data_IF_710165398901
#
_entry.id   IF_710165398901
#
_cell.length_a   1.000
_cell.length_b   1.000
_cell.length_c   1.000
_cell.angle_alpha   90.00
_cell.angle_beta   90.00
_cell.angle_gamma   90.00
#
_symmetry.space_group_name_H-M   'P 1'
#
loop_
_entity.id
_entity.type
_entity.pdbx_description
1 polymer ?
#
# COMPACT_ATOMS: atom_id res chain seq x y z
N UNK A 1 31.20 -27.55 12.48
CA UNK A 1 30.92 -26.62 12.02
C UNK A 1 30.56 -26.14 11.45
N UNK A 2 29.31 -26.02 11.62
CA UNK A 2 28.11 -24.98 10.96
C UNK A 2 28.13 -24.82 10.11
N UNK A 3 26.51 -25.38 9.00
CA UNK A 3 25.58 -24.23 8.93
C UNK A 3 24.23 -25.37 8.85
N UNK A 4 23.15 -24.99 9.73
CA UNK A 4 21.65 -25.03 9.28
C UNK A 4 21.85 -23.72 8.51
N UNK A 5 21.08 -23.81 7.08
CA UNK A 5 20.22 -22.78 6.91
C UNK A 5 19.15 -23.23 6.09
N UNK A 6 17.56 -22.97 6.47
CA UNK A 6 17.37 -22.13 7.19
C UNK A 6 16.01 -21.44 6.15
N UNK A 7 14.54 -21.96 6.40
CA UNK A 7 13.45 -21.60 5.77
C UNK A 7 13.46 -21.03 4.65
N UNK A 8 12.85 -22.17 3.27
CA UNK A 8 12.36 -21.35 1.95
C UNK A 8 11.17 -20.80 2.67
N UNK A 9 11.19 -19.58 2.42
CA UNK A 9 9.77 -18.85 2.54
C UNK A 9 9.70 -18.55 1.06
N UNK A 10 8.30 -19.11 0.34
CA UNK A 10 7.79 -19.03 -0.75
C UNK A 10 6.94 -18.08 -1.08
N UNK A 11 7.27 -17.44 -1.38
CA UNK A 11 7.10 -15.83 -2.10
C UNK A 11 7.14 -16.02 -3.55
N UNK A 12 6.36 -16.94 -3.85
CA UNK A 12 6.73 -17.34 -5.46
C UNK A 12 5.93 -16.09 -6.60
N UNK A 13 6.73 -15.15 -7.05
CA UNK A 13 6.84 -14.56 -7.91
C UNK A 13 7.30 -14.77 -9.11
N UNK A 14 7.14 -15.48 -10.17
CA UNK A 14 8.41 -15.85 -11.70
C UNK A 14 8.34 -14.89 -12.22
N UNK A 15 9.16 -13.94 -12.06
CA UNK A 15 9.32 -12.56 -12.84
C UNK A 15 9.79 -13.88 -14.28
N UNK A 16 8.78 -13.67 -15.31
CA UNK A 16 8.55 -14.28 -16.52
C UNK A 16 9.57 -13.17 -17.71
N UNK A 17 10.80 -12.86 -17.35
CA UNK A 17 11.57 -12.12 -18.12
C UNK A 17 10.96 -12.53 -19.97
N UNK A 18 10.47 -11.68 -20.33
CA UNK A 18 10.78 -12.09 -22.15
C UNK A 18 9.71 -10.89 -22.91
N UNK A 19 10.77 -9.75 -23.15
CA UNK A 19 10.82 -9.15 -24.47
C UNK A 19 11.53 -7.55 -24.56
N UNK A 20 12.31 -7.82 -25.02
CA UNK A 20 13.19 -6.28 -24.93
C UNK A 20 12.34 -4.94 -25.82
N UNK A 21 12.75 -3.68 -25.48
CA UNK A 21 12.70 -2.69 -26.27
C UNK A 21 12.99 -1.32 -25.79
N UNK A 22 14.22 -0.76 -25.68
CA UNK A 22 14.79 0.73 -25.76
C UNK A 22 13.63 1.62 -25.23
N UNK A 23 14.08 1.71 -23.77
CA UNK A 23 13.97 2.83 -23.64
C UNK A 23 14.92 3.39 -22.82
N UNK A 24 15.93 4.58 -23.44
CA UNK A 24 17.03 5.25 -22.24
C UNK A 24 16.88 5.82 -20.52
N UNK A 25 17.04 5.68 -19.99
CA UNK A 25 17.19 6.10 -18.99
C UNK A 25 18.64 6.77 -18.94
N UNK A 26 17.93 7.93 -19.52
CA UNK A 26 18.85 8.95 -19.28
C UNK A 26 18.21 10.47 -18.66
N UNK A 27 18.81 10.59 -17.40
CA UNK A 27 18.35 11.68 -16.88
C UNK A 27 17.29 11.34 -15.71
N UNK A 28 17.13 10.88 -14.86
CA UNK A 28 16.37 11.29 -13.50
C UNK A 28 16.35 12.46 -12.77
N UNK A 29 16.39 13.40 -13.23
CA UNK A 29 15.88 14.92 -12.82
C UNK A 29 14.31 15.17 -12.35
N UNK A 30 13.60 15.09 -11.35
CA UNK A 30 12.39 14.96 -10.86
C UNK A 30 11.48 15.63 -12.25
N UNK A 31 11.01 14.36 -12.62
CA UNK A 31 9.54 14.94 -13.87
C UNK A 31 8.25 15.13 -12.76
N UNK A 32 7.65 16.64 -13.64
CA UNK A 32 6.79 17.22 -13.15
C UNK A 32 5.86 16.12 -13.15
N UNK A 33 4.72 15.97 -12.66
CA UNK A 33 3.36 15.67 -12.54
C UNK A 33 2.43 15.09 -14.00
N UNK A 34 2.50 16.46 -14.44
CA UNK A 34 2.37 16.74 -15.90
C UNK A 34 3.28 15.81 -16.75
N UNK A 35 4.11 15.90 -16.94
CA UNK A 35 4.96 14.58 -18.01
C UNK A 35 4.42 13.04 -17.36
N UNK A 36 4.12 12.41 -16.16
CA UNK A 36 3.92 11.82 -16.04
C UNK A 36 2.70 11.18 -16.49
N UNK A 37 1.60 12.17 -16.09
CA UNK A 37 0.42 11.87 -16.99
C UNK A 37 0.30 11.66 -18.12
N UNK A 38 1.01 12.55 -19.18
CA UNK A 38 1.34 11.96 -20.65
C UNK A 38 1.60 10.97 -20.90
N UNK A 39 2.79 10.54 -19.97
CA UNK A 39 3.45 9.34 -20.20
C UNK A 39 2.38 8.26 -20.19
N UNK A 40 1.53 8.42 -19.01
CA UNK A 40 1.09 7.23 -18.59
C UNK A 40 -0.57 6.83 -19.65
N UNK A 41 -0.47 8.07 -19.86
CA UNK A 41 -1.84 8.49 -21.11
C UNK A 41 -1.59 7.72 -22.43
N UNK A 42 -0.22 7.76 -22.91
CA UNK A 42 0.22 7.29 -24.35
C UNK A 42 0.78 5.69 -23.77
N UNK A 43 0.93 4.82 -22.92
CA UNK A 43 0.61 3.76 -22.28
C UNK A 43 -0.06 2.65 -23.27
N UNK A 44 0.23 1.59 -24.20
CA UNK A 44 -0.63 0.46 -24.42
C UNK A 44 -1.26 0.10 -23.41
N UNK A 45 -2.91 -0.71 -23.77
CA UNK A 45 -3.63 -0.86 -22.73
C UNK A 45 -3.21 -1.75 -21.63
N UNK A 46 -2.22 -3.33 -22.24
CA UNK A 46 -1.25 -4.39 -21.46
C UNK A 46 -0.49 -3.35 -20.66
N UNK A 47 0.65 -2.55 -20.76
CA UNK A 47 1.47 -1.78 -20.44
C UNK A 47 0.57 -0.70 -19.34
N UNK A 48 0.03 -0.36 -19.59
CA UNK A 48 -1.26 0.59 -18.52
C UNK A 48 -1.54 -0.07 -17.42
N UNK A 49 -2.50 -1.24 -17.57
CA UNK A 49 -2.75 -2.21 -16.65
C UNK A 49 -1.63 -2.53 -15.81
N UNK A 50 -0.44 -3.19 -16.09
CA UNK A 50 0.53 -3.49 -16.08
C UNK A 50 1.02 -2.37 -14.52
N UNK A 51 0.82 -1.16 -15.17
CA UNK A 51 1.21 0.19 -13.94
C UNK A 51 0.26 0.35 -13.44
N UNK A 52 -1.15 0.14 -13.35
CA UNK A 52 -1.95 0.16 -12.85
C UNK A 52 -1.92 -0.52 -11.36
N UNK A 53 -1.94 -1.81 -11.52
CA UNK A 53 -1.65 -2.91 -10.15
C UNK A 53 -0.38 -2.51 -9.99
N UNK A 54 1.27 -1.88 -10.41
CA UNK A 54 2.18 -1.50 -9.69
C UNK A 54 1.78 -0.35 -9.00
N UNK A 55 1.45 0.67 -9.37
CA UNK A 55 0.93 1.93 -8.95
C UNK A 55 0.41 1.61 -7.83
N UNK A 56 -0.94 1.00 -7.47
CA UNK A 56 -2.14 0.68 -6.37
C UNK A 56 -0.70 -0.32 -5.28
N UNK A 57 -0.33 -0.60 -5.62
CA UNK A 57 0.59 -1.68 -4.79
C UNK A 57 1.60 -0.44 -3.77
N UNK A 58 1.94 0.45 -5.02
CA UNK A 58 3.20 1.72 -4.55
C UNK A 58 2.20 2.47 -3.17
N UNK A 59 0.97 2.42 -4.19
CA UNK A 59 0.07 3.82 -3.14
C UNK A 59 -0.46 3.09 -1.43
N UNK A 60 -0.83 1.61 -1.82
CA UNK A 60 -0.76 1.23 -0.56
C UNK A 60 0.28 0.98 0.57
N UNK A 61 1.51 0.83 0.10
CA UNK A 61 2.81 1.07 0.71
C UNK A 61 3.25 1.78 1.60
N UNK A 62 2.82 3.23 0.81
CA UNK A 62 2.99 4.58 1.02
C UNK A 62 1.80 5.26 2.53
N UNK A 63 0.67 4.58 1.92
CA UNK A 63 -0.22 4.89 2.78
C UNK A 63 -0.13 3.98 4.31
N UNK A 64 0.32 2.84 3.89
CA UNK A 64 0.75 1.57 5.19
C UNK A 64 1.70 2.88 6.31
N UNK A 65 2.71 3.30 5.48
CA UNK A 65 3.77 4.08 5.97
C UNK A 65 3.62 5.05 6.90
N UNK A 66 3.10 6.22 6.42
CA UNK A 66 2.35 6.88 6.83
C UNK A 66 1.12 6.96 8.13
N UNK A 67 0.48 5.84 7.93
CA UNK A 67 -0.56 5.40 9.04
C UNK A 67 0.71 4.65 10.22
N UNK A 68 1.63 4.35 10.11
CA UNK A 68 2.54 3.87 10.80
C UNK A 68 3.34 4.96 11.35
N UNK A 69 3.76 5.49 10.46
CA UNK A 69 3.68 7.13 11.14
C UNK A 69 3.13 7.64 12.48
N UNK A 70 1.94 7.42 11.71
CA UNK A 70 0.62 8.38 12.80
C UNK A 70 0.50 7.62 13.88
N UNK A 71 0.17 6.26 13.55
CA UNK A 71 0.13 5.31 14.69
C UNK A 71 1.84 5.58 15.92
N UNK A 72 2.97 5.78 15.39
CA UNK A 72 3.81 5.76 16.30
C UNK A 72 4.18 7.30 17.16
N UNK A 73 3.37 8.29 16.17
CA UNK A 73 3.02 9.93 16.83
C UNK A 73 2.14 10.23 18.07
N UNK A 74 1.27 9.27 18.00
CA UNK A 74 0.54 8.91 18.99
C UNK A 74 -0.55 9.77 18.56
N UNK A 75 -1.07 9.94 17.52
CA UNK A 75 -1.99 11.39 16.49
C UNK A 75 -3.76 10.16 17.30
N UNK A 76 -3.55 8.93 17.51
CA UNK A 76 -4.57 8.19 17.79
C UNK A 76 -5.07 8.59 19.00
N UNK A 77 -4.26 8.52 19.62
CA UNK A 77 -4.15 8.51 21.53
C UNK A 77 -5.55 9.16 21.74
N UNK A 78 -5.77 10.06 21.41
CA UNK A 78 -7.09 11.18 21.77
C UNK A 78 -8.30 10.35 21.54
N UNK A 79 -8.44 9.98 20.23
CA UNK A 79 -9.66 8.99 20.01
C UNK A 79 -9.77 8.06 20.50
N UNK A 80 -8.61 7.33 20.74
CA UNK A 80 -8.81 6.18 21.94
C UNK A 80 -9.45 6.03 23.03
N UNK A 81 -8.79 7.36 23.68
CA UNK A 81 -9.19 7.60 24.99
C UNK A 81 -10.78 7.88 25.35
N UNK A 82 -11.38 8.90 24.26
CA UNK A 82 -12.89 8.99 23.89
C UNK A 82 -13.68 7.65 24.00
N UNK A 83 -13.23 6.75 22.95
CA UNK A 83 -13.43 5.47 22.61
C UNK A 83 -13.52 4.91 23.84
N UNK A 84 -12.91 5.36 24.85
CA UNK A 84 -12.79 4.24 25.95
C UNK A 84 -13.68 4.47 26.81
N UNK A 85 -13.81 6.06 26.90
CA UNK A 85 -15.00 6.79 27.76
C UNK A 85 -16.62 6.34 27.32
N UNK A 86 -16.31 6.51 26.64
CA UNK A 86 -17.94 6.32 25.35
C UNK A 86 -17.89 4.57 25.86
N UNK A 87 -17.37 3.79 25.97
CA UNK A 87 -17.46 1.99 26.63
C UNK A 87 -17.94 2.19 27.92
N UNK A 88 -16.94 2.94 28.48
CA UNK A 88 -17.48 3.50 30.16
C UNK A 88 -19.08 4.09 30.26
N UNK A 89 -19.19 4.82 29.25
CA UNK A 89 -20.19 5.66 29.95
C UNK A 89 -21.38 5.39 29.38
N UNK A 90 -21.44 4.12 28.85
CA UNK A 90 -22.55 2.62 28.14
C UNK A 90 -22.99 3.00 26.75
N UNK A 91 -22.48 4.34 26.23
CA UNK A 91 -22.99 4.85 25.02
C UNK A 91 -22.49 3.99 23.58
N UNK A 92 -21.97 2.97 24.35
CA UNK A 92 -22.01 1.83 22.66
C UNK A 92 -22.96 0.65 22.48
N UNK A 93 -23.13 0.27 21.51
CA UNK A 93 -24.15 -0.60 21.17
C UNK A 93 -23.16 -2.21 20.51
N UNK A 94 -23.43 -3.47 20.98
CA UNK A 94 -22.97 -4.67 21.21
C UNK A 94 -22.50 -4.46 19.22
N UNK A 95 -21.60 -5.08 18.97
CA UNK A 95 -21.28 -5.12 17.62
C UNK A 95 -22.51 -6.01 16.73
N UNK A 96 -23.07 -7.33 17.13
CA UNK A 96 -24.03 -8.45 16.86
C UNK A 96 -25.08 -7.59 16.57
N UNK A 97 -26.07 -6.89 17.84
CA UNK A 97 -26.54 -5.84 17.90
C UNK A 97 -26.58 -4.63 16.18
N UNK A 98 -25.85 -4.46 16.09
CA UNK A 98 -25.51 -3.56 15.30
C UNK A 98 -25.37 -4.25 13.72
N UNK A 99 -25.05 -5.29 13.33
CA UNK A 99 -24.82 -6.44 12.23
C UNK A 99 -25.84 -7.11 12.48
N UNK A 100 -26.60 -7.22 12.52
CA UNK A 100 -28.29 -7.89 13.13
C UNK A 100 -29.30 -6.46 12.06
N UNK A 101 -28.95 -5.10 12.59
CA UNK A 101 -29.75 -4.49 11.64
C UNK A 101 -29.32 -3.84 10.49
N UNK A 102 -27.82 -4.14 10.32
CA UNK A 102 -27.08 -3.61 8.67
C UNK A 102 -27.33 -4.34 7.74
#
# INVERSE_FOLDING_TARGET
MTKMQGVVCECGRHHRLARASVFGYDNLRMSTVLELEQAVGRLPDEDFQAFAAWFDDVRAQRVDAAFEKSILAGEFDAMAARALESVQAGQTTPLDAFLRRA
#
